data_IF_535158915560
#
_entry.id   IF_535158915560
#
_cell.length_a   1.000
_cell.length_b   1.000
_cell.length_c   1.000
_cell.angle_alpha   90.00
_cell.angle_beta   90.00
_cell.angle_gamma   90.00
#
_symmetry.space_group_name_H-M   'P 1'
#
loop_
_entity.id
_entity.type
_entity.pdbx_description
1 polymer ?
#
# COMPACT_ATOMS: atom_id res chain seq x y z
N UNK A 1 -22.63 16.02 -15.71
CA UNK A 1 -23.48 15.60 -14.32
C UNK A 1 -22.22 14.27 -14.52
N UNK A 2 -20.80 14.68 -14.27
CA UNK A 2 -19.99 13.29 -14.19
C UNK A 2 -20.45 13.30 -12.42
N UNK A 3 -21.07 11.45 -12.41
CA UNK A 3 -20.78 11.20 -10.65
C UNK A 3 -19.60 11.40 -10.05
N UNK A 4 -19.25 12.08 -9.78
CA UNK A 4 -17.94 11.42 -8.12
C UNK A 4 -18.26 10.19 -7.80
N UNK A 5 -18.28 9.50 -8.39
CA UNK A 5 -18.48 8.23 -7.60
C UNK A 5 -17.24 8.15 -6.48
N UNK A 6 -18.15 7.83 -5.53
CA UNK A 6 -16.84 7.63 -4.14
C UNK A 6 -15.87 6.23 -4.94
N UNK A 7 -14.60 6.38 -4.40
CA UNK A 7 -13.45 6.11 -5.50
C UNK A 7 -14.10 4.26 -4.30
N UNK A 8 -14.63 3.61 -5.35
CA UNK A 8 -14.83 2.10 -4.85
C UNK A 8 -13.73 1.54 -4.90
N UNK A 9 -13.23 1.02 -3.89
CA UNK A 9 -11.71 0.70 -3.34
C UNK A 9 -10.90 -0.72 -4.26
N UNK A 10 -12.07 -0.83 -5.18
CA UNK A 10 -11.30 -1.64 -6.61
C UNK A 10 -10.23 -0.52 -7.44
N UNK A 11 -11.02 0.18 -7.33
CA UNK A 11 -10.20 1.63 -8.17
C UNK A 11 -8.97 2.46 -7.59
N UNK A 12 -8.78 2.38 -6.15
CA UNK A 12 -7.87 2.92 -6.03
C UNK A 12 -6.45 2.05 -5.68
N UNK A 13 -6.92 0.78 -5.29
CA UNK A 13 -5.99 -0.20 -5.46
C UNK A 13 -5.15 -0.61 -6.93
N UNK A 14 -6.63 -0.59 -7.87
CA UNK A 14 -5.70 0.09 -9.07
C UNK A 14 -4.86 1.14 -9.93
N UNK A 15 -5.22 2.25 -9.16
CA UNK A 15 -4.18 3.11 -9.04
C UNK A 15 -3.08 2.58 -7.99
N UNK A 16 -3.22 2.52 -7.16
CA UNK A 16 -2.17 1.92 -6.36
C UNK A 16 -1.18 0.98 -7.53
N UNK A 17 -1.42 0.04 -7.57
CA UNK A 17 -0.94 -0.94 -9.03
C UNK A 17 -0.26 -0.16 -9.68
N UNK A 18 -0.95 0.71 -10.25
CA UNK A 18 -0.21 1.21 -11.55
C UNK A 18 1.15 2.12 -11.11
N UNK A 19 0.97 2.83 -9.71
CA UNK A 19 2.11 3.96 -9.35
C UNK A 19 3.22 2.84 -8.73
N UNK A 20 2.60 1.71 -8.39
CA UNK A 20 4.24 1.08 -8.10
C UNK A 20 4.40 -0.05 -9.57
N UNK A 21 4.04 -0.34 -9.93
CA UNK A 21 4.65 -1.21 -11.78
C UNK A 21 5.09 0.13 -12.38
N UNK A 22 4.46 1.23 -12.42
CA UNK A 22 4.86 2.50 -13.57
C UNK A 22 6.00 3.25 -13.54
N UNK A 23 6.75 2.81 -11.94
CA UNK A 23 7.78 3.43 -11.18
C UNK A 23 8.97 3.05 -11.09
N UNK A 24 9.35 2.76 -12.42
CA UNK A 24 10.99 2.05 -12.53
C UNK A 24 11.93 2.58 -11.56
N UNK A 25 11.84 3.82 -11.19
CA UNK A 25 12.51 4.84 -10.44
C UNK A 25 12.47 4.97 -8.94
N UNK A 26 12.91 5.40 -8.33
CA UNK A 26 12.73 5.59 -6.96
C UNK A 26 12.90 4.75 -5.95
N UNK A 27 13.16 3.47 -5.94
CA UNK A 27 13.63 2.31 -4.82
C UNK A 27 12.58 1.49 -5.12
N UNK A 28 11.67 1.25 -5.97
CA UNK A 28 10.47 0.82 -6.88
C UNK A 28 11.38 -0.83 -7.58
N UNK A 29 12.22 -0.60 -7.87
CA UNK A 29 12.75 -1.19 -9.05
C UNK A 29 13.01 -2.82 -8.07
N UNK A 30 12.57 -2.81 -6.51
CA UNK A 30 12.41 -4.19 -5.90
C UNK A 30 11.55 -5.02 -5.45
N UNK A 31 10.15 -3.68 -6.32
CA UNK A 31 8.91 -4.31 -5.97
C UNK A 31 8.63 -5.16 -7.33
N UNK A 32 7.78 -5.92 -7.24
CA UNK A 32 7.02 -6.78 -8.30
C UNK A 32 5.63 -6.65 -7.36
N UNK A 33 4.67 -7.09 -7.77
CA UNK A 33 3.36 -7.16 -8.05
C UNK A 33 2.83 -8.30 -8.09
N UNK A 34 1.65 -9.21 -7.21
CA UNK A 34 1.62 -10.70 -7.61
C UNK A 34 0.01 -10.48 -7.29
N UNK A 35 -1.20 -10.31 -8.45
CA UNK A 35 -2.40 -10.65 -8.21
C UNK A 35 -3.02 -11.41 -8.09
N UNK A 36 -3.67 -12.00 -6.86
CA UNK A 36 -4.78 -13.42 -6.40
C UNK A 36 -6.08 -12.91 -6.20
N UNK A 37 -7.00 -13.45 -7.59
CA UNK A 37 -8.44 -12.47 -7.38
C UNK A 37 -8.30 -10.89 -7.72
N UNK A 38 -9.35 -10.28 -6.62
CA UNK A 38 -9.01 -9.03 -5.99
C UNK A 38 -8.34 -8.34 -5.12
N UNK A 39 -7.36 -9.09 -4.73
CA UNK A 39 -6.15 -9.00 -3.72
C UNK A 39 -4.93 -8.89 -4.13
N UNK A 40 -3.98 -8.37 -3.98
CA UNK A 40 -2.70 -8.17 -4.72
C UNK A 40 -0.94 -8.12 -3.53
N UNK A 41 -0.81 -9.12 -3.54
CA UNK A 41 0.86 -8.82 -3.14
C UNK A 41 1.73 -8.15 -3.18
N UNK A 42 2.27 -7.41 -2.55
CA UNK A 42 3.44 -6.78 -3.22
C UNK A 42 4.45 -7.16 -2.77
N UNK A 43 5.83 -7.66 -3.48
CA UNK A 43 6.64 -8.45 -3.38
C UNK A 43 7.59 -7.64 -3.27
N UNK A 44 8.89 -7.54 -2.33
CA UNK A 44 10.08 -6.66 -2.38
C UNK A 44 11.09 -8.17 -2.42
N UNK A 45 12.17 -8.20 -3.58
CA UNK A 45 12.97 -9.21 -3.62
C UNK A 45 13.29 -10.84 -3.14
N UNK A 46 11.94 -10.80 -4.00
CA UNK A 46 11.33 -12.52 -3.83
C UNK A 46 10.96 -12.48 -2.29
N UNK A 47 10.23 -11.50 -1.68
CA UNK A 47 9.96 -11.89 -0.33
C UNK A 47 8.22 -10.71 -0.41
N UNK A 48 7.58 -11.53 -0.06
CA UNK A 48 5.87 -10.69 0.43
C UNK A 48 6.21 -9.92 1.77
N UNK A 49 6.25 -8.40 1.07
CA UNK A 49 6.25 -7.32 1.98
C UNK A 49 4.59 -7.20 2.83
N UNK A 50 3.89 -6.85 1.95
CA UNK A 50 2.53 -6.51 2.12
C UNK A 50 1.21 -6.51 0.99
N UNK A 51 -0.16 -6.61 1.56
CA UNK A 51 -1.01 -7.13 0.71
C UNK A 51 -1.81 -5.88 0.72
N UNK A 52 -2.22 -5.29 -0.18
CA UNK A 52 -3.53 -4.64 -0.55
C UNK A 52 -4.56 -5.44 -0.78
N UNK A 53 -5.61 -4.96 -0.17
CA UNK A 53 -6.98 -5.60 -0.03
C UNK A 53 -8.07 -4.38 0.10
N UNK A 54 -8.55 -4.29 -1.47
CA UNK A 54 -9.63 -3.63 -1.88
C UNK A 54 -10.84 -3.52 -0.67
N UNK A 55 -11.63 -2.69 -0.54
CA UNK A 55 -12.57 -2.32 0.52
C UNK A 55 -13.92 -1.63 -0.40
N UNK A 56 -14.68 -2.02 0.21
CA UNK A 56 -16.29 -1.43 -0.40
C UNK A 56 -16.00 0.72 -0.26
N UNK A 57 -15.03 0.94 0.90
CA UNK A 57 -14.44 2.30 0.58
C UNK A 57 -13.02 2.24 0.81
N UNK A 58 -12.18 2.93 -0.11
CA UNK A 58 -11.05 2.78 0.09
C UNK A 58 -9.71 1.47 0.12
N UNK A 59 -9.03 1.18 0.50
CA UNK A 59 -8.01 -0.04 0.29
C UNK A 59 -7.27 -0.26 1.52
N UNK A 60 -6.75 -1.05 2.15
CA UNK A 60 -6.21 -1.53 3.39
C UNK A 60 -5.03 -2.57 2.79
N UNK A 61 -3.67 -1.52 3.27
CA UNK A 61 -2.34 -2.11 3.08
C UNK A 61 -1.97 -2.99 4.19
N UNK A 62 -2.05 -4.15 4.51
CA UNK A 62 -1.45 -5.23 5.50
C UNK A 62 0.12 -5.67 5.28
N UNK A 63 0.56 -5.35 6.39
CA UNK A 63 2.33 -5.25 7.02
C UNK A 63 2.12 -6.97 7.78
N UNK A 64 2.58 -8.04 7.06
CA UNK A 64 2.05 -9.43 7.81
C UNK A 64 3.84 -9.26 8.91
N UNK A 65 4.63 -8.07 8.60
CA UNK A 65 5.77 -8.22 9.32
C UNK A 65 6.21 -6.71 8.95
N UNK A 66 7.78 -6.40 10.18
CA UNK A 66 8.16 -4.98 9.71
C UNK A 66 7.35 -4.08 10.74
N UNK A 67 6.66 -4.63 11.57
CA UNK A 67 5.76 -3.25 11.83
C UNK A 67 6.30 -2.20 12.76
N UNK A 68 7.43 -2.19 13.24
CA UNK A 68 7.75 -1.07 13.74
C UNK A 68 8.64 -0.15 12.23
N UNK A 69 8.60 -1.01 11.49
CA UNK A 69 9.61 -0.14 10.48
C UNK A 69 8.19 0.44 9.86
N UNK A 70 7.48 0.15 9.70
CA UNK A 70 6.07 0.62 9.36
C UNK A 70 5.54 1.69 9.90
N UNK A 71 5.17 1.84 11.09
CA UNK A 71 4.78 2.33 12.19
C UNK A 71 5.74 3.95 12.41
N UNK A 72 7.07 4.00 12.30
CA UNK A 72 7.55 4.43 12.02
C UNK A 72 7.75 5.47 10.83
N UNK A 73 7.56 4.81 9.35
CA UNK A 73 7.89 5.13 8.41
C UNK A 73 6.29 5.96 8.39
N UNK A 74 5.10 5.41 8.67
CA UNK A 74 3.30 5.74 8.65
C UNK A 74 3.63 7.23 9.38
N UNK A 75 4.22 7.49 10.37
CA UNK A 75 4.33 8.42 11.37
C UNK A 75 4.91 9.79 10.67
N UNK A 76 5.70 9.50 9.65
CA UNK A 76 5.90 10.74 8.49
C UNK A 76 4.58 11.13 7.26
N UNK A 77 3.70 10.45 7.60
CA UNK A 77 2.83 10.64 6.44
C UNK A 77 1.19 11.01 6.76
N UNK A 78 0.72 11.16 6.03
CA UNK A 78 -0.87 11.47 6.15
C UNK A 78 -1.62 10.22 6.37
N UNK A 79 -1.56 8.77 6.42
CA UNK A 79 -2.11 7.81 6.18
C UNK A 79 -2.91 7.31 7.27
N UNK A 80 -3.89 7.13 7.88
CA UNK A 80 -4.16 6.38 8.98
C UNK A 80 -3.65 4.93 8.96
N UNK A 81 -3.32 4.77 10.48
CA UNK A 81 -2.53 3.43 10.75
C UNK A 81 -3.43 2.96 11.77
N UNK A 82 -4.04 1.63 11.76
CA UNK A 82 -4.54 0.73 12.47
C UNK A 82 -3.85 -0.27 13.58
N UNK A 83 -4.36 -0.03 14.98
CA UNK A 83 -3.36 -0.53 15.46
C UNK A 83 -3.90 -2.16 16.14
N UNK A 84 -3.53 -3.15 15.41
CA UNK A 84 -4.63 -4.34 15.48
C UNK A 84 -3.47 -5.26 16.50
N UNK A 85 -4.03 -6.19 17.02
CA UNK A 85 -3.10 -7.63 17.37
C UNK A 85 -2.43 -8.25 16.79
N UNK A 86 -2.69 -7.95 15.32
CA UNK A 86 -1.63 -8.84 14.37
C UNK A 86 -1.36 -7.73 13.60
N UNK A 87 -1.02 -8.01 11.86
CA UNK A 87 -0.66 -7.18 11.07
C UNK A 87 -0.78 -6.02 10.76
N UNK A 88 0.27 -4.80 10.63
CA UNK A 88 0.07 -3.44 10.91
C UNK A 88 -0.69 -3.38 9.76
N UNK A 89 -2.07 -2.78 9.82
CA UNK A 89 -2.49 -2.38 8.75
C UNK A 89 -2.97 -0.83 8.50
N UNK A 90 -2.60 -0.28 6.91
CA UNK A 90 -2.56 1.53 6.80
C UNK A 90 -3.61 1.02 5.85
N UNK A 91 -4.61 1.95 5.90
CA UNK A 91 -6.08 2.66 5.29
C UNK A 91 -5.43 3.68 4.00
N UNK A 92 -5.72 3.69 2.80
CA UNK A 92 -5.91 4.45 1.79
C UNK A 92 -7.66 4.30 1.17
N UNK A 93 -7.82 5.88 1.53
CA UNK A 93 -8.99 5.90 1.75
C UNK A 93 -9.53 6.80 0.30
N UNK A 94 -8.42 6.67 -0.24
CA UNK A 94 -8.38 8.12 -1.72
C UNK A 94 -7.29 7.67 -2.53
N UNK A 95 -7.66 8.57 -4.01
CA UNK A 95 -6.85 8.25 -4.93
C UNK A 95 -5.94 9.17 -4.42
N UNK A 96 -5.55 10.67 -4.23
CA UNK A 96 -5.11 11.36 -3.44
C UNK A 96 -3.33 10.75 -2.40
N UNK A 97 -4.00 9.44 -1.64
CA UNK A 97 -3.07 8.94 -0.87
C UNK A 97 -2.33 7.93 -1.44
N UNK A 98 -2.89 7.55 -2.32
CA UNK A 98 -1.79 6.17 -2.93
C UNK A 98 -0.52 6.56 -3.12
N UNK A 99 -0.36 8.07 -3.76
CA UNK A 99 1.24 8.53 -3.61
C UNK A 99 1.51 8.33 -1.85
N UNK A 100 1.21 8.97 -1.39
CA UNK A 100 2.04 8.75 0.55
C UNK A 100 1.86 7.00 0.28
N UNK A 101 1.13 6.09 0.42
CA UNK A 101 0.97 4.70 0.58
C UNK A 101 2.54 4.36 -0.24
N UNK A 102 2.89 4.69 -1.68
CA UNK A 102 4.06 4.52 -2.65
C UNK A 102 5.32 4.51 -1.47
N UNK A 103 4.82 6.11 -0.92
CA UNK A 103 6.69 6.53 -0.59
C UNK A 103 6.50 5.87 0.75
N UNK A 104 5.60 5.51 1.48
CA UNK A 104 5.72 4.53 2.68
C UNK A 104 5.99 3.29 2.33
N UNK A 105 5.98 2.71 1.20
CA UNK A 105 6.17 0.96 1.32
C UNK A 105 7.51 1.42 0.92
N UNK A 106 8.44 2.56 0.39
CA UNK A 106 9.79 2.38 0.01
C UNK A 106 10.69 2.98 1.02
N UNK A 107 9.92 3.72 2.04
CA UNK A 107 10.45 4.01 3.55
C UNK A 107 10.23 2.81 4.11
N UNK A 108 9.76 1.99 4.16
CA UNK A 108 9.30 1.12 4.85
C UNK A 108 10.92 -0.54 4.84
N UNK A 109 11.03 -0.07 3.08
CA UNK A 109 12.04 -1.53 2.78
C UNK A 109 13.06 -0.55 3.00
N UNK A 110 13.40 0.48 2.87
CA UNK A 110 14.69 0.95 3.43
C UNK A 110 15.19 1.15 5.08
N UNK A 111 14.25 0.90 6.14
CA UNK A 111 14.32 0.44 7.24
C UNK A 111 14.58 -1.05 7.81
N UNK A 112 13.72 -1.79 6.42
CA UNK A 112 14.71 -3.45 6.73
C UNK A 112 15.71 -4.07 6.53
N UNK A 113 15.87 -4.73 8.07
CA UNK A 113 17.28 -5.22 8.02
C UNK A 113 18.06 -5.94 6.45
#
# INVERSE_FOLDING_TARGET
MVRDRLPDGDRIAEVLRAEIDGRETAGLERFSIEATGDDTTIVCDESPLAEIVPRETGVEIRFPEGTTAVRSAAEHTSLEVEETEGPVVVVVDSAAETKAAVDLLVAVVDRLP
#
